data_IF_166904382903
#
_entry.id   IF_166904382903
#
_cell.length_a   1.000
_cell.length_b   1.000
_cell.length_c   1.000
_cell.angle_alpha   90.00
_cell.angle_beta   90.00
_cell.angle_gamma   90.00
#
_symmetry.space_group_name_H-M   'P 1'
#
loop_
_entity.id
_entity.type
_entity.pdbx_description
1 polymer ?
#
# COMPACT_ATOMS: atom_id res chain seq x y z
N UNK A 1 -26.65 -22.45 -51.96
CA UNK A 1 -26.62 -23.00 -50.62
C UNK A 1 -27.39 -22.56 -49.23
N UNK A 2 -28.36 -21.95 -48.74
CA UNK A 2 -28.14 -21.91 -47.20
C UNK A 2 -28.20 -21.37 -46.30
N UNK A 3 -28.30 -19.51 -46.25
CA UNK A 3 -28.62 -19.30 -45.57
C UNK A 3 -28.54 -19.35 -43.72
N UNK A 4 -28.14 -17.79 -43.35
CA UNK A 4 -28.91 -17.54 -42.16
C UNK A 4 -28.51 -16.51 -40.86
N UNK A 5 -28.51 -15.27 -41.04
CA UNK A 5 -28.15 -14.36 -39.96
C UNK A 5 -28.68 -14.73 -38.36
N UNK A 6 -28.07 -14.85 -37.02
CA UNK A 6 -28.16 -14.21 -36.06
C UNK A 6 -27.62 -13.24 -35.08
N UNK A 7 -28.02 -11.75 -34.68
CA UNK A 7 -27.49 -11.47 -34.10
C UNK A 7 -27.38 -12.25 -32.40
N UNK A 8 -26.85 -12.13 -31.60
CA UNK A 8 -26.98 -12.82 -29.87
C UNK A 8 -27.17 -11.40 -29.30
N UNK A 9 -28.10 -10.86 -28.54
CA UNK A 9 -27.97 -10.56 -27.31
C UNK A 9 -27.84 -10.94 -26.00
N UNK A 10 -26.81 -11.06 -25.72
CA UNK A 10 -26.75 -11.47 -23.87
C UNK A 10 -27.31 -10.76 -23.15
N UNK A 11 -28.75 -10.61 -22.72
CA UNK A 11 -29.30 -10.21 -21.94
C UNK A 11 -28.35 -9.59 -20.33
N UNK A 12 -28.80 -8.42 -19.82
CA UNK A 12 -29.13 -8.22 -18.54
C UNK A 12 -29.50 -9.42 -17.83
N UNK A 13 -28.56 -9.47 -17.07
CA UNK A 13 -29.04 -10.76 -15.94
C UNK A 13 -28.62 -9.24 -14.26
N UNK A 14 -30.34 -9.33 -14.12
CA UNK A 14 -30.83 -8.52 -12.75
C UNK A 14 -30.73 -9.22 -11.55
N UNK A 15 -30.03 -9.00 -10.72
CA UNK A 15 -30.44 -9.86 -9.15
C UNK A 15 -29.72 -11.09 -8.70
N UNK A 16 -29.54 -10.54 -7.91
CA UNK A 16 -29.17 -11.27 -6.20
C UNK A 16 -29.89 -10.30 -5.34
N UNK A 17 -31.06 -10.81 -4.97
CA UNK A 17 -31.20 -9.91 -3.53
C UNK A 17 -30.90 -10.90 -2.43
N UNK A 18 -30.13 -10.31 -2.08
CA UNK A 18 -29.54 -10.67 -0.52
C UNK A 18 -30.31 -10.12 0.35
N UNK A 19 -31.47 -10.71 0.94
CA UNK A 19 -32.25 -10.35 2.22
C UNK A 19 -31.00 -10.45 3.42
N UNK A 20 -31.43 -9.44 4.21
CA UNK A 20 -30.63 -9.82 5.98
C UNK A 20 -29.15 -9.11 5.79
N UNK A 21 -28.79 -8.22 6.02
CA UNK A 21 -27.27 -7.74 6.80
C UNK A 21 -27.89 -7.33 7.83
N UNK A 22 -27.51 -7.64 9.01
CA UNK A 22 -26.93 -7.71 10.07
C UNK A 22 -25.98 -6.14 10.15
N UNK A 23 -26.20 -5.31 10.15
CA UNK A 23 -24.95 -3.94 10.83
C UNK A 23 -25.05 -4.32 12.18
N UNK A 24 -23.33 -4.80 12.25
CA UNK A 24 -22.69 -4.24 13.72
C UNK A 24 -22.20 -2.89 13.34
N UNK A 25 -23.00 -1.95 13.83
CA UNK A 25 -22.67 -0.39 13.79
C UNK A 25 -21.44 -0.71 14.34
N UNK A 26 -20.35 -0.58 13.63
CA UNK A 26 -18.93 0.16 14.06
C UNK A 26 -18.97 1.15 13.60
N UNK A 27 -18.10 2.30 15.05
CA UNK A 27 -18.53 3.30 14.90
C UNK A 27 -17.66 4.14 14.09
N UNK A 28 -18.25 5.42 12.79
CA UNK A 28 -17.96 6.77 12.34
C UNK A 28 -16.66 6.64 11.79
N UNK A 29 -16.07 6.38 10.60
CA UNK A 29 -15.38 7.18 10.02
C UNK A 29 -16.62 8.31 8.71
N UNK A 30 -16.63 9.60 9.60
CA UNK A 30 -18.01 10.66 9.01
C UNK A 30 -18.92 10.59 8.42
N UNK A 31 -20.13 9.58 8.59
CA UNK A 31 -20.99 8.69 7.72
C UNK A 31 -21.52 9.19 6.31
N UNK A 32 -20.55 9.13 5.97
CA UNK A 32 -19.80 9.01 3.89
C UNK A 32 -20.22 7.54 3.55
N UNK A 33 -19.85 7.76 1.91
CA UNK A 33 -19.95 6.82 0.97
C UNK A 33 -18.70 6.63 0.01
N UNK A 34 -18.20 4.86 -0.23
CA UNK A 34 -17.52 5.31 -1.56
C UNK A 34 -18.24 5.18 -2.75
N UNK A 35 -17.78 5.92 -3.53
CA UNK A 35 -18.41 6.14 -4.91
C UNK A 35 -17.44 5.57 -5.75
N UNK A 36 -18.23 5.37 -7.07
CA UNK A 36 -17.34 5.18 -8.23
C UNK A 36 -17.72 5.45 -9.47
N UNK A 37 -16.95 5.57 -10.73
CA UNK A 37 -17.08 5.99 -11.82
C UNK A 37 -15.63 5.39 -12.91
N UNK A 38 -16.15 6.27 -14.18
CA UNK A 38 -15.24 5.23 -15.09
C UNK A 38 -13.44 5.83 -15.08
N UNK A 39 -13.54 6.98 -13.66
CA UNK A 39 -11.96 7.27 -13.81
C UNK A 39 -11.49 6.39 -12.46
N UNK A 40 -12.25 6.72 -11.24
CA UNK A 40 -12.19 5.50 -10.04
C UNK A 40 -12.65 5.65 -8.97
N UNK A 41 -12.26 5.27 -7.83
CA UNK A 41 -13.07 5.39 -6.61
C UNK A 41 -12.45 6.95 -5.67
N UNK A 42 -13.88 7.23 -5.32
CA UNK A 42 -13.79 8.84 -4.55
C UNK A 42 -14.40 8.27 -2.99
N UNK A 43 -14.83 9.23 -1.97
CA UNK A 43 -15.28 9.34 -0.77
C UNK A 43 -16.01 10.63 -0.78
N UNK A 44 -17.67 10.37 -0.45
CA UNK A 44 -18.43 11.24 -0.41
C UNK A 44 -18.58 11.11 1.00
N UNK A 45 -18.58 12.35 1.46
CA UNK A 45 -18.46 12.83 3.33
C UNK A 45 -19.81 12.86 3.07
N UNK A 46 -20.72 12.54 4.38
CA UNK A 46 -22.10 13.04 5.28
C UNK A 46 -22.42 14.36 4.39
N UNK A 47 -21.89 15.16 4.72
CA UNK A 47 -22.52 16.73 3.96
C UNK A 47 -21.74 17.07 2.62
N UNK A 48 -21.72 15.84 1.95
CA UNK A 48 -21.79 16.15 0.59
C UNK A 48 -20.47 16.43 -0.15
N UNK A 49 -19.22 16.58 0.64
CA UNK A 49 -17.94 17.24 0.55
C UNK A 49 -16.93 15.90 -0.17
N UNK A 50 -16.01 15.76 -0.32
CA UNK A 50 -15.41 15.02 -0.60
C UNK A 50 -13.82 15.08 -0.51
N UNK A 51 -12.75 14.24 0.16
CA UNK A 51 -11.35 14.86 0.37
C UNK A 51 -10.54 14.72 -1.17
N UNK A 52 -9.79 15.74 -0.97
CA UNK A 52 -8.50 16.16 -2.47
C UNK A 52 -7.39 16.41 -1.77
N UNK A 53 -6.54 15.89 -2.70
CA UNK A 53 -5.33 16.13 -1.89
C UNK A 53 -4.84 16.23 -0.10
N UNK A 54 -5.21 15.09 0.31
CA UNK A 54 -6.18 14.69 1.63
C UNK A 54 -5.93 13.51 1.87
N UNK A 55 -5.37 12.84 3.24
CA UNK A 55 -5.58 11.99 3.90
C UNK A 55 -6.86 11.74 4.40
N UNK A 56 -7.62 10.35 4.41
CA UNK A 56 -8.60 10.23 5.62
C UNK A 56 -8.57 8.68 5.60
N UNK A 57 -8.79 8.38 6.98
CA UNK A 57 -9.10 7.23 7.57
C UNK A 57 -10.65 6.40 7.53
N UNK A 58 -10.48 5.84 6.75
CA UNK A 58 -12.21 5.07 6.65
C UNK A 58 -11.96 3.44 7.01
N UNK A 59 -12.60 3.58 7.73
CA UNK A 59 -12.97 1.77 7.95
C UNK A 59 -11.73 1.27 8.87
N UNK A 60 -10.97 2.19 9.39
CA UNK A 60 -9.30 1.74 9.78
C UNK A 60 -8.29 2.16 9.26
N UNK A 61 -8.61 2.07 7.55
CA UNK A 61 -7.41 2.41 6.72
C UNK A 61 -7.17 3.44 6.33
N UNK A 62 -6.31 3.78 5.84
CA UNK A 62 -5.42 5.08 5.45
C UNK A 62 -6.08 4.78 3.70
N UNK A 63 -6.23 6.05 3.67
CA UNK A 63 -5.93 6.34 1.58
C UNK A 63 -5.50 7.71 1.76
N UNK A 64 -5.13 7.73 0.41
CA UNK A 64 -4.71 9.49 0.20
C UNK A 64 -5.51 9.63 -1.27
N UNK A 65 -6.05 10.83 -1.27
CA UNK A 65 -6.81 11.09 -2.54
C UNK A 65 -6.32 12.24 -3.20
N UNK A 66 -6.13 11.89 -4.61
CA UNK A 66 -5.24 12.96 -5.67
C UNK A 66 -5.83 14.30 -5.67
N UNK A 67 -5.55 15.10 -6.46
CA UNK A 67 -6.05 16.72 -6.83
C UNK A 67 -7.57 17.22 -7.39
N UNK A 68 -8.49 15.65 -7.84
CA UNK A 68 -9.53 15.40 -8.21
C UNK A 68 -10.74 14.67 -7.72
N UNK A 69 -9.95 13.98 -6.17
CA UNK A 69 -10.71 13.30 -5.23
C UNK A 69 -10.54 12.31 -5.29
N UNK A 70 -10.26 11.72 -6.20
CA UNK A 70 -9.56 9.48 -6.66
C UNK A 70 -8.57 8.99 -5.83
N UNK A 71 -8.78 7.95 -5.00
CA UNK A 71 -7.64 7.17 -4.15
C UNK A 71 -7.03 6.71 -5.05
N UNK A 72 -5.51 6.93 -4.23
CA UNK A 72 -4.32 6.80 -5.05
C UNK A 72 -4.69 5.27 -4.57
N UNK A 73 -3.86 4.21 -5.58
CA UNK A 73 -4.14 2.70 -5.32
C UNK A 73 -2.90 1.90 -6.49
N UNK A 74 -2.16 0.70 -6.06
CA UNK A 74 -1.44 0.25 -7.00
C UNK A 74 -0.34 0.63 -7.03
N UNK A 75 -0.23 1.79 -6.70
CA UNK A 75 1.69 2.67 -6.71
C UNK A 75 2.14 2.96 -5.84
N UNK A 76 3.30 3.29 -5.57
CA UNK A 76 3.99 4.66 -4.83
C UNK A 76 3.67 5.97 -5.35
N UNK A 77 3.49 6.49 -3.89
CA UNK A 77 3.08 7.96 -3.87
C UNK A 77 4.27 8.91 -3.69
N UNK A 78 4.50 10.32 -4.14
CA UNK A 78 5.56 10.73 -2.80
C UNK A 78 5.01 11.95 -2.13
N UNK A 79 4.37 12.23 -0.82
CA UNK A 79 4.07 12.85 -0.36
C UNK A 79 4.51 13.45 0.76
N UNK A 80 4.52 14.86 1.08
CA UNK A 80 4.93 15.44 2.49
C UNK A 80 6.50 15.09 2.67
N UNK A 81 7.03 14.98 1.55
CA UNK A 81 8.97 14.32 1.59
C UNK A 81 8.82 12.90 2.26
N UNK A 82 7.90 12.38 2.15
CA UNK A 82 8.08 10.83 2.18
C UNK A 82 7.37 10.13 1.29
N UNK A 83 7.78 8.55 1.28
CA UNK A 83 7.37 7.75 -0.24
C UNK A 83 6.25 6.90 0.97
N UNK A 84 5.31 6.48 0.63
CA UNK A 84 3.85 5.69 0.60
C UNK A 84 3.94 4.48 -0.51
N UNK A 85 3.43 3.52 -0.12
CA UNK A 85 2.77 2.74 -0.92
C UNK A 85 1.50 2.43 -0.54
N UNK A 86 0.32 2.49 -1.70
CA UNK A 86 -0.72 1.75 -1.58
C UNK A 86 -0.93 0.46 -2.37
N UNK A 87 -1.48 -0.51 -1.70
CA UNK A 87 -2.17 -1.65 -2.22
C UNK A 87 -3.39 -1.20 -3.38
N UNK A 88 -3.72 -2.60 -3.97
CA UNK A 88 -4.82 -2.55 -4.88
C UNK A 88 -6.16 -2.03 -4.39
N UNK A 89 -6.22 -1.86 -3.28
CA UNK A 89 -7.49 -1.79 -2.87
C UNK A 89 -7.20 0.24 -2.27
N UNK A 90 -6.39 0.73 -2.52
CA UNK A 90 -5.58 2.17 -2.25
C UNK A 90 -5.75 2.03 -0.32
N UNK A 91 -5.64 1.11 -0.01
CA UNK A 91 -4.71 0.99 1.55
C UNK A 91 -3.67 1.15 1.68
N UNK A 92 -2.78 2.54 2.43
CA UNK A 92 -1.76 2.73 2.61
C UNK A 92 -0.82 1.00 3.44
N UNK A 93 0.18 1.25 2.96
CA UNK A 93 0.99 0.43 3.52
C UNK A 93 1.83 0.55 4.51
N UNK A 94 1.56 0.48 6.21
CA UNK A 94 1.81 0.57 7.82
C UNK A 94 2.33 -0.48 8.15
N UNK A 95 3.71 -0.59 9.02
CA UNK A 95 3.91 -1.41 10.01
C UNK A 95 4.93 -2.74 9.71
N UNK A 96 5.30 -2.82 8.16
CA UNK A 96 5.51 -3.61 7.73
C UNK A 96 6.16 -3.75 6.51
N UNK A 97 7.07 -5.38 6.05
CA UNK A 97 7.83 -5.31 5.21
C UNK A 97 6.94 -5.56 4.01
N UNK A 98 7.24 -5.06 2.70
CA UNK A 98 6.30 -5.62 1.71
C UNK A 98 7.26 -5.62 0.42
N UNK A 99 7.17 -6.44 -0.13
CA UNK A 99 7.79 -7.03 -1.53
C UNK A 99 6.80 -6.10 -2.66
N UNK A 100 7.71 -5.13 -3.54
CA UNK A 100 7.23 -4.60 -4.51
C UNK A 100 8.63 -4.19 -5.69
N UNK A 101 7.74 -4.57 -6.46
CA UNK A 101 8.55 -5.78 -7.67
C UNK A 101 9.49 -6.85 -7.13
N UNK A 102 11.10 -6.88 -7.30
CA UNK A 102 11.81 -8.17 -6.68
C UNK A 102 12.83 -7.30 -5.55
N UNK A 103 12.25 -6.08 -4.92
CA UNK A 103 12.87 -5.82 -3.97
C UNK A 103 12.06 -5.57 -2.88
N UNK A 104 12.56 -5.72 -1.44
CA UNK A 104 11.85 -5.36 -0.14
C UNK A 104 12.43 -4.22 0.65
N UNK A 105 10.93 -3.90 0.79
CA UNK A 105 10.85 -2.28 1.54
C UNK A 105 10.24 -2.57 3.02
N UNK A 106 10.52 -1.58 3.89
CA UNK A 106 9.68 -1.74 5.12
C UNK A 106 9.19 0.38 5.22
N UNK A 107 7.93 -0.24 5.63
CA UNK A 107 7.00 0.82 5.95
C UNK A 107 7.01 1.28 7.63
N UNK A 108 7.08 2.26 7.72
CA UNK A 108 6.75 2.33 9.29
C UNK A 108 5.20 2.72 9.76
N UNK A 109 4.92 2.60 11.39
CA UNK A 109 3.99 3.00 12.00
C UNK A 109 2.49 4.22 10.73
N UNK A 110 3.12 4.97 10.74
CA UNK A 110 2.62 6.05 9.63
C UNK A 110 2.84 6.15 7.73
N UNK A 111 3.57 4.86 7.61
CA UNK A 111 3.45 4.17 6.41
C UNK A 111 4.33 5.06 5.24
N UNK A 112 5.50 5.47 6.16
CA UNK A 112 6.63 5.86 5.74
C UNK A 112 7.91 5.09 5.21
N UNK A 113 8.36 5.00 3.87
CA UNK A 113 9.08 3.96 3.30
C UNK A 113 10.80 4.52 4.32
N UNK A 114 10.68 3.19 5.04
CA UNK A 114 12.56 3.82 5.49
C UNK A 114 13.29 3.78 4.61
N UNK A 115 14.27 4.68 5.04
CA UNK A 115 15.30 4.61 4.13
C UNK A 115 16.99 4.35 4.66
N UNK A 116 18.26 4.36 4.52
CA UNK A 116 19.15 4.41 5.27
C UNK A 116 19.88 3.97 6.70
N UNK A 117 18.97 3.02 6.85
CA UNK A 117 19.18 2.70 8.24
C UNK A 117 18.75 1.47 8.43
N UNK A 118 18.95 0.72 9.68
CA UNK A 118 18.83 -1.01 9.96
C UNK A 118 17.17 -1.06 10.87
N UNK A 119 16.45 -2.05 10.28
CA UNK A 119 15.50 -2.71 10.88
C UNK A 119 15.32 -4.12 11.24
N UNK A 120 15.59 -4.49 12.44
CA UNK A 120 15.51 -5.49 12.78
C UNK A 120 17.37 -5.63 12.69
N UNK A 121 17.64 -6.98 11.85
CA UNK A 121 18.72 -7.89 10.87
C UNK A 121 18.90 -7.38 9.50
N UNK A 122 18.16 -6.47 9.12
CA UNK A 122 18.18 -5.88 7.74
C UNK A 122 18.24 -4.29 7.79
N UNK A 123 19.34 -4.33 6.82
CA UNK A 123 19.72 -3.13 6.17
C UNK A 123 18.76 -2.54 4.85
N UNK A 124 18.27 -1.35 5.43
CA UNK A 124 17.39 -0.54 3.95
C UNK A 124 17.89 0.44 3.45
N UNK A 125 18.77 0.56 1.95
CA UNK A 125 19.14 1.14 1.88
C UNK A 125 18.82 3.11 1.02
N UNK A 126 19.80 3.40 0.76
CA UNK A 126 19.30 5.30 0.69
C UNK A 126 17.73 5.06 -0.44
N UNK A 127 17.43 4.05 -1.19
CA UNK A 127 15.99 4.14 -2.35
C UNK A 127 15.21 3.03 -1.42
N UNK A 128 15.75 2.83 -0.04
CA UNK A 128 14.86 2.05 0.65
C UNK A 128 14.67 0.41 0.17
N UNK A 129 14.79 0.23 -0.90
CA UNK A 129 15.40 -1.25 -1.02
C UNK A 129 15.53 -2.21 0.16
N UNK A 130 15.91 -3.39 0.66
CA UNK A 130 16.83 -4.09 1.31
C UNK A 130 17.69 -4.82 1.02
N UNK A 131 19.00 -4.74 1.18
CA UNK A 131 20.09 -4.28 0.95
C UNK A 131 20.35 -6.11 1.31
N UNK A 132 20.78 -7.19 0.71
CA UNK A 132 21.30 -8.54 0.26
C UNK A 132 22.56 -8.69 -0.31
N UNK A 133 23.21 -9.75 -0.53
CA UNK A 133 24.41 -9.97 -0.43
C UNK A 133 25.01 -8.75 -1.39
N UNK A 134 25.63 -7.99 0.13
CA UNK A 134 26.86 -6.74 0.19
C UNK A 134 26.89 -6.16 1.13
N UNK A 135 27.96 -5.36 1.54
CA UNK A 135 27.94 -4.49 2.46
C UNK A 135 27.42 -3.13 2.71
N UNK A 136 26.96 -3.36 3.91
CA UNK A 136 26.42 -2.10 4.45
C UNK A 136 26.77 -0.57 4.79
N UNK A 137 26.33 0.43 4.29
CA UNK A 137 27.35 1.61 4.75
C UNK A 137 28.50 1.64 5.75
N UNK A 138 27.92 1.19 6.99
CA UNK A 138 28.78 1.24 7.86
C UNK A 138 29.42 -0.38 8.21
N UNK A 139 29.86 -0.95 7.26
CA UNK A 139 30.75 -2.31 7.17
C UNK A 139 29.98 -3.44 7.37
N UNK A 140 28.41 -3.82 7.71
CA UNK A 140 28.27 -5.18 8.05
C UNK A 140 27.96 -6.02 6.85
N UNK A 141 28.48 -6.98 7.02
CA UNK A 141 28.14 -8.07 5.95
C UNK A 141 26.85 -8.36 6.18
N UNK A 142 25.86 -8.28 4.93
CA UNK A 142 24.50 -9.11 4.87
C UNK A 142 24.35 -9.55 3.75
N UNK A 143 23.93 -11.27 3.80
CA UNK A 143 23.71 -12.38 3.38
C UNK A 143 22.88 -12.23 2.05
N UNK A 144 22.74 -13.80 1.13
CA UNK A 144 21.83 -13.47 0.23
C UNK A 144 19.97 -13.60 0.88
N UNK A 145 19.93 -13.87 1.98
CA UNK A 145 18.31 -13.27 2.09
C UNK A 145 18.68 -11.69 3.59
N UNK A 146 19.19 -10.80 2.83
CA UNK A 146 19.79 -9.61 3.55
C UNK A 146 19.77 -9.62 4.87
N UNK A 147 19.79 -10.87 5.82
CA UNK A 147 20.07 -10.94 7.23
C UNK A 147 21.52 -10.16 7.22
N UNK A 148 21.84 -9.71 8.31
CA UNK A 148 23.08 -9.42 8.69
C UNK A 148 23.92 -10.90 9.54
N UNK A 149 25.26 -11.01 8.84
CA UNK A 149 26.15 -11.70 9.15
C UNK A 149 26.92 -11.32 10.48
N UNK A 150 26.66 -12.11 11.61
CA UNK A 150 27.25 -11.56 12.26
C UNK A 150 28.71 -12.48 12.82
N UNK A 151 28.81 -13.70 11.80
CA UNK A 151 30.44 -13.85 11.87
C UNK A 151 31.56 -12.92 11.55
N UNK A 152 31.03 -12.25 10.28
CA UNK A 152 32.42 -11.62 9.15
C UNK A 152 32.20 -10.11 9.84
N UNK A 153 31.26 -9.47 10.96
CA UNK A 153 30.89 -8.57 11.82
C UNK A 153 32.52 -8.16 12.65
N UNK A 154 33.09 -9.00 12.89
CA UNK A 154 35.09 -8.74 13.23
C UNK A 154 34.57 -8.06 15.02
N UNK A 155 35.14 -9.15 15.34
CA UNK A 155 36.33 -8.83 16.68
C UNK A 155 36.96 -7.62 16.68
N UNK A 156 36.03 -6.14 17.30
CA UNK A 156 36.65 -5.23 17.29
C UNK A 156 36.03 -4.39 18.63
N UNK A 157 37.27 -5.69 19.79
CA UNK A 157 36.74 -5.16 21.15
C UNK A 157 38.00 -5.96 21.92
N UNK A 158 38.86 -6.04 20.86
CA UNK A 158 40.28 -6.41 22.33
C UNK A 158 41.11 -5.51 21.11
N UNK A 159 41.83 -4.69 21.98
CA UNK A 159 43.03 -3.91 21.64
C UNK A 159 42.82 -2.70 21.83
N UNK A 160 42.14 -1.83 23.07
CA UNK A 160 43.38 -0.43 23.68
C UNK A 160 42.94 -1.10 24.84
#
# INVERSE_FOLDING_TARGET
>A
MNKLIKNLTVAAAISIAIIGVYTPATASANGGSWQRDSVGWWYKNSNGSYPKNDWQRIDGKWYYFDGRGYIIHSKWEHINDHWYYFNTSGHMTENTWKMIGDKWYYFDTKGHMLQNQWVGDYYVSKNGDMLKNTVTPDNYVVGSDGKWDKRFSKRTSRES
#
